data_IF_719834228041
#
_entry.id   IF_719834228041
#
_cell.length_a   1.000
_cell.length_b   1.000
_cell.length_c   1.000
_cell.angle_alpha   90.00
_cell.angle_beta   90.00
_cell.angle_gamma   90.00
#
_symmetry.space_group_name_H-M   'P 1'
#
loop_
_entity.id
_entity.type
_entity.pdbx_description
1 polymer ?
#
# COMPACT_ATOMS: atom_id res chain seq x y z
N UNK A 1 -7.11 -11.96 8.95
CA UNK A 1 -6.13 -11.30 8.60
C UNK A 1 -7.01 -10.06 8.50
N UNK A 2 -7.97 -9.85 9.42
CA UNK A 2 -8.35 -8.32 9.28
C UNK A 2 -7.42 -7.14 10.52
N UNK A 3 -6.29 -7.85 10.95
CA UNK A 3 -5.30 -6.75 12.05
C UNK A 3 -4.63 -5.85 11.30
N UNK A 4 -4.22 -5.60 10.23
CA UNK A 4 -3.11 -5.15 9.15
C UNK A 4 -3.81 -3.86 9.24
N UNK A 5 -4.83 -2.95 8.68
CA UNK A 5 -5.35 -1.80 8.59
C UNK A 5 -5.68 -1.12 9.33
N UNK A 6 -6.58 -1.42 10.91
CA UNK A 6 -6.56 -1.20 11.73
C UNK A 6 -5.22 -0.04 12.35
N UNK A 7 -4.37 -0.72 12.60
CA UNK A 7 -2.72 -0.35 13.11
C UNK A 7 -2.30 0.90 12.46
N UNK A 8 -2.32 0.69 10.92
CA UNK A 8 -1.93 2.17 10.70
C UNK A 8 -3.11 3.36 10.70
N UNK A 9 -4.11 3.62 10.93
CA UNK A 9 -5.05 4.72 11.07
C UNK A 9 -4.94 5.02 12.76
N UNK A 10 -4.43 4.11 13.64
CA UNK A 10 -4.48 4.72 15.01
C UNK A 10 -3.34 5.02 15.25
N UNK A 11 -2.07 4.78 14.40
CA UNK A 11 -0.64 5.03 14.66
C UNK A 11 -0.61 6.98 13.86
N UNK A 12 -1.20 6.64 12.54
CA UNK A 12 -1.25 8.26 11.45
C UNK A 12 -1.63 9.38 13.04
N UNK A 13 -3.00 8.52 14.05
CA UNK A 13 -3.51 9.51 14.82
C UNK A 13 -3.12 9.93 15.89
N UNK A 14 -2.01 9.03 16.61
CA UNK A 14 -1.39 9.28 17.65
C UNK A 14 0.13 9.58 16.93
N UNK A 15 0.73 9.82 16.09
CA UNK A 15 1.94 10.67 15.48
C UNK A 15 1.36 12.34 15.16
N UNK A 16 0.04 12.46 14.88
CA UNK A 16 -0.63 13.92 14.62
C UNK A 16 -0.74 14.62 16.37
N UNK A 17 -1.35 13.84 17.40
CA UNK A 17 -1.25 14.29 18.84
C UNK A 17 0.07 14.78 19.47
N UNK A 18 1.16 13.54 18.75
CA UNK A 18 2.59 14.75 19.55
C UNK A 18 2.87 15.17 19.11
N UNK A 19 2.87 15.87 18.06
CA UNK A 19 3.30 17.01 16.81
C UNK A 19 2.65 18.05 16.96
N UNK A 20 1.55 17.77 17.92
CA UNK A 20 0.50 19.20 18.40
C UNK A 20 1.10 20.56 19.80
N UNK A 21 1.99 19.87 20.59
CA UNK A 21 2.43 20.76 21.77
C UNK A 21 3.37 20.95 22.03
N UNK A 22 4.73 21.12 20.96
CA UNK A 22 6.01 21.47 21.52
C UNK A 22 6.17 22.84 21.06
N UNK A 23 6.13 23.89 21.73
CA UNK A 23 7.22 25.21 21.10
C UNK A 23 8.14 25.16 20.41
N UNK A 24 8.51 25.56 19.42
CA UNK A 24 9.71 25.58 18.39
C UNK A 24 11.16 26.30 19.53
N UNK A 25 10.73 27.24 20.17
CA UNK A 25 11.29 27.87 21.18
C UNK A 25 12.07 27.09 21.87
N UNK A 26 11.20 25.62 22.51
CA UNK A 26 12.32 24.86 23.30
C UNK A 26 13.25 24.25 22.32
N UNK A 27 13.15 23.60 21.44
CA UNK A 27 13.77 22.86 20.36
C UNK A 27 15.01 24.24 20.12
N UNK A 28 15.12 25.22 20.03
CA UNK A 28 15.71 26.25 19.55
C UNK A 28 16.89 26.49 21.29
N UNK A 29 16.03 26.57 22.05
CA UNK A 29 16.88 26.67 23.62
C UNK A 29 17.93 25.10 23.64
N UNK A 30 17.72 24.10 23.06
CA UNK A 30 18.36 23.01 23.17
C UNK A 30 19.65 23.05 22.10
N UNK A 31 19.23 23.59 20.64
CA UNK A 31 20.25 23.69 19.12
C UNK A 31 21.06 24.93 20.03
N UNK A 32 20.49 26.28 21.08
CA UNK A 32 21.73 26.99 21.25
C UNK A 32 22.87 26.37 22.16
N UNK A 33 22.42 25.80 22.79
CA UNK A 33 23.28 25.01 24.06
C UNK A 33 24.19 24.11 22.99
N UNK A 34 23.73 23.62 22.15
CA UNK A 34 24.16 21.77 21.23
C UNK A 34 25.60 22.83 20.69
N UNK A 35 26.82 22.20 21.67
CA UNK A 35 28.09 22.88 20.83
C UNK A 35 28.09 22.34 19.01
N UNK A 36 27.50 21.11 18.95
CA UNK A 36 28.13 20.11 17.88
C UNK A 36 26.77 18.90 17.92
N UNK A 37 25.64 19.11 16.77
CA UNK A 37 24.77 17.97 16.60
C UNK A 37 25.70 16.98 14.77
N UNK A 38 25.37 15.58 14.97
CA UNK A 38 26.31 15.17 13.93
C UNK A 38 25.20 14.14 13.44
N UNK A 39 25.11 13.83 12.23
CA UNK A 39 24.56 13.07 11.55
C UNK A 39 25.24 12.20 11.11
N UNK A 40 25.64 10.65 11.84
CA UNK A 40 26.78 9.93 11.09
C UNK A 40 25.85 8.65 10.56
N UNK A 41 24.56 8.42 10.41
CA UNK A 41 23.44 7.56 9.57
C UNK A 41 23.71 6.90 8.31
N UNK A 42 24.78 7.56 7.58
CA UNK A 42 25.26 7.04 5.99
C UNK A 42 25.92 5.99 6.41
N UNK A 43 27.04 6.02 7.35
CA UNK A 43 27.95 5.31 7.39
C UNK A 43 27.89 3.93 8.30
N UNK A 44 26.99 4.41 10.01
CA UNK A 44 26.94 3.82 10.70
C UNK A 44 25.64 3.29 11.50
N UNK A 45 25.34 2.69 11.91
CA UNK A 45 24.25 2.20 12.76
C UNK A 45 23.93 1.99 13.81
N UNK A 46 24.97 2.25 14.51
CA UNK A 46 24.98 2.59 16.03
C UNK A 46 26.63 3.87 16.61
N UNK A 47 25.98 3.78 17.74
CA UNK A 47 26.99 5.11 17.89
C UNK A 47 27.05 5.62 19.49
N UNK A 48 28.48 5.65 20.25
CA UNK A 48 28.06 6.15 21.49
C UNK A 48 28.05 7.86 21.09
N UNK A 49 27.32 8.50 22.05
CA UNK A 49 26.66 9.77 22.52
C UNK A 49 25.97 10.20 23.47
N UNK A 50 25.89 11.22 23.52
CA UNK A 50 25.35 12.39 24.89
C UNK A 50 24.00 12.65 25.00
N UNK A 51 23.46 12.89 26.15
CA UNK A 51 22.12 13.44 25.80
C UNK A 51 22.01 14.81 26.07
N UNK A 52 21.49 15.66 24.63
CA UNK A 52 22.04 17.47 24.79
C UNK A 52 20.93 18.10 24.99
N UNK A 53 19.39 17.15 25.16
CA UNK A 53 18.49 17.39 25.67
C UNK A 53 17.12 16.49 26.06
N UNK A 54 16.68 16.50 26.61
CA UNK A 54 15.20 16.02 26.68
C UNK A 54 13.93 16.54 27.38
N UNK A 55 12.56 16.79 26.44
CA UNK A 55 11.50 17.25 26.17
C UNK A 55 10.42 16.02 26.54
N UNK A 56 9.34 16.30 27.51
CA UNK A 56 8.35 15.74 28.03
C UNK A 56 7.08 16.62 28.20
N UNK A 57 6.41 16.11 27.11
CA UNK A 57 4.88 16.87 27.09
C UNK A 57 5.03 18.46 26.40
N UNK A 58 6.19 18.59 25.46
CA UNK A 58 6.40 19.87 24.98
C UNK A 58 7.24 20.64 25.89
N UNK A 59 8.15 20.20 27.09
CA UNK A 59 9.04 21.20 27.90
C UNK A 59 10.27 20.53 28.04
N UNK A 60 11.02 21.32 28.26
CA UNK A 60 12.50 20.62 28.50
C UNK A 60 12.45 20.36 29.90
N UNK A 61 13.23 19.46 30.30
CA UNK A 61 13.11 18.38 31.56
C UNK A 61 14.75 18.34 31.85
N UNK A 62 14.91 17.66 32.96
CA UNK A 62 16.34 17.31 32.99
C UNK A 62 16.44 15.89 33.28
N UNK A 63 15.75 14.37 33.55
CA UNK A 63 15.58 13.28 33.59
C UNK A 63 14.09 13.23 33.06
N UNK A 64 14.11 11.82 32.65
CA UNK A 64 12.78 10.92 32.42
C UNK A 64 12.74 9.47 32.96
N UNK A 65 12.23 9.11 33.22
CA UNK A 65 11.65 7.85 33.97
C UNK A 65 10.90 6.55 33.02
N UNK A 66 11.03 5.55 33.80
CA UNK A 66 10.23 4.18 32.82
C UNK A 66 8.66 4.61 32.47
N UNK A 67 8.31 4.45 31.57
CA UNK A 67 6.85 4.83 30.95
C UNK A 67 6.79 6.17 30.84
N UNK A 68 7.62 7.16 31.01
CA UNK A 68 7.45 8.59 30.09
C UNK A 68 7.75 8.38 28.37
N UNK A 69 7.11 8.81 28.13
CA UNK A 69 6.99 9.63 26.52
C UNK A 69 8.03 10.60 26.52
N UNK A 70 8.61 10.68 25.43
CA UNK A 70 9.88 11.68 25.54
C UNK A 70 10.41 12.40 24.20
N UNK A 71 11.04 13.39 24.06
CA UNK A 71 11.66 13.20 22.51
C UNK A 71 13.36 13.56 22.81
N UNK A 72 14.50 13.25 22.29
CA UNK A 72 15.23 13.10 22.98
C UNK A 72 16.64 13.70 21.71
N UNK A 73 17.43 14.74 21.91
CA UNK A 73 18.49 15.28 21.26
C UNK A 73 19.62 14.66 22.34
N UNK A 74 20.38 14.36 20.45
CA UNK A 74 21.84 13.45 20.85
C UNK A 74 22.95 14.39 20.06
N UNK A 75 24.03 14.38 20.60
CA UNK A 75 25.35 15.05 20.08
C UNK A 75 25.80 14.63 19.03
N UNK A 76 25.44 13.05 18.87
CA UNK A 76 25.86 12.33 17.45
C UNK A 76 24.61 11.26 17.72
N UNK A 77 24.20 11.24 16.35
CA UNK A 77 23.15 10.36 15.92
C UNK A 77 23.82 9.61 14.56
N UNK A 78 22.87 8.19 14.95
CA UNK A 78 22.71 7.21 13.44
C UNK A 78 21.36 6.97 12.55
N UNK A 79 20.49 7.60 13.46
CA UNK A 79 18.98 7.93 13.40
C UNK A 79 18.72 8.85 11.88
N UNK A 80 18.28 8.42 10.88
CA UNK A 80 17.86 9.00 9.93
C UNK A 80 16.45 9.94 10.25
N UNK A 81 16.45 11.22 10.24
CA UNK A 81 14.84 11.79 10.41
C UNK A 81 14.35 11.39 9.00
N UNK A 82 12.76 11.30 9.34
CA UNK A 82 12.03 11.59 8.18
C UNK A 82 12.54 13.17 7.33
N UNK A 83 12.58 12.22 6.28
CA UNK A 83 12.49 13.75 4.78
C UNK A 83 12.24 13.12 3.69
N UNK A 84 12.49 13.99 2.76
CA UNK A 84 12.74 13.10 0.89
C UNK A 84 12.04 12.05 1.19
N UNK A 85 10.69 11.70 1.78
CA UNK A 85 9.62 10.94 0.87
C UNK A 85 10.31 9.65 2.06
N UNK A 86 11.13 9.47 2.40
CA UNK A 86 12.24 8.39 3.47
C UNK A 86 11.38 8.36 4.83
N UNK A 87 10.85 7.39 5.59
CA UNK A 87 10.11 6.79 6.78
C UNK A 87 11.88 7.29 7.91
N UNK A 88 11.50 7.53 8.80
CA UNK A 88 12.07 7.79 9.47
C UNK A 88 12.78 6.50 10.56
N UNK A 89 14.05 6.39 11.05
CA UNK A 89 14.92 5.13 11.86
C UNK A 89 13.70 4.63 13.01
N UNK A 90 13.29 3.20 13.49
CA UNK A 90 13.57 2.76 14.75
C UNK A 90 14.74 2.28 15.23
N UNK A 91 14.62 2.36 16.44
CA UNK A 91 15.81 1.82 17.74
C UNK A 91 15.98 1.77 18.97
N UNK A 92 16.91 1.80 19.67
CA UNK A 92 16.98 2.23 21.07
C UNK A 92 18.51 3.20 21.28
N UNK A 93 17.78 3.49 22.36
CA UNK A 93 19.14 4.56 23.16
C UNK A 93 19.65 3.95 24.50
N UNK A 94 20.13 3.33 24.60
CA UNK A 94 20.63 2.58 26.08
C UNK A 94 21.82 3.63 26.87
N UNK A 95 21.42 3.83 28.05
CA UNK A 95 21.76 4.55 29.41
C UNK A 95 22.27 3.82 29.82
N UNK A 96 23.14 4.61 31.11
CA UNK A 96 23.59 3.66 32.14
C UNK A 96 22.62 2.87 32.69
N UNK A 97 21.25 3.57 33.42
CA UNK A 97 20.59 3.20 33.92
C UNK A 97 19.13 3.56 33.41
N UNK A 98 19.11 3.70 32.06
CA UNK A 98 17.89 3.48 31.46
C UNK A 98 17.75 3.34 30.03
N UNK A 99 16.81 2.77 29.22
CA UNK A 99 16.57 2.78 27.97
C UNK A 99 15.47 3.11 27.42
N UNK A 100 15.68 3.79 25.97
CA UNK A 100 14.65 4.39 25.31
C UNK A 100 14.22 3.77 24.01
N UNK A 101 13.00 3.33 23.71
CA UNK A 101 12.56 2.94 22.73
C UNK A 101 12.42 3.74 21.72
N UNK A 102 13.24 4.12 20.20
CA UNK A 102 12.93 5.15 19.22
C UNK A 102 11.75 4.51 18.26
N UNK A 103 10.50 5.20 18.38
CA UNK A 103 9.69 4.73 16.99
C UNK A 103 9.18 5.90 16.35
N UNK A 104 9.90 7.16 16.37
CA UNK A 104 9.77 8.37 15.00
C UNK A 104 10.77 9.16 15.36
N UNK A 105 11.49 9.62 14.37
CA UNK A 105 12.67 10.76 14.08
C UNK A 105 12.60 11.85 13.37
N UNK A 106 12.08 13.21 13.97
CA UNK A 106 12.17 14.17 13.21
C UNK A 106 13.09 15.40 12.79
N UNK A 107 13.01 16.40 11.88
CA UNK A 107 13.86 17.31 11.95
C UNK A 107 12.79 18.97 12.18
N UNK A 108 12.46 19.36 13.75
CA UNK A 108 11.12 20.09 13.67
C UNK A 108 11.92 21.45 13.41
N UNK A 109 13.05 21.57 13.82
CA UNK A 109 14.07 23.05 13.03
C UNK A 109 15.23 22.46 12.13
N UNK A 110 15.73 22.94 11.26
CA UNK A 110 16.33 22.81 10.56
C UNK A 110 18.21 22.83 11.42
N UNK A 111 18.77 21.42 11.08
CA UNK A 111 19.91 21.13 11.66
C UNK A 111 19.65 20.73 13.32
N UNK A 112 18.44 20.39 13.73
CA UNK A 112 18.05 19.50 14.94
C UNK A 112 17.39 18.56 14.43
N UNK A 113 17.81 17.32 14.89
CA UNK A 113 17.22 16.15 14.99
C UNK A 113 16.81 15.43 16.46
N UNK A 114 15.37 15.11 16.44
CA UNK A 114 15.05 14.66 17.36
C UNK A 114 14.14 13.28 17.34
N UNK A 115 14.77 12.29 18.04
CA UNK A 115 14.35 11.26 18.80
C UNK A 115 12.85 11.05 19.71
N UNK A 116 11.69 10.54 19.33
CA UNK A 116 10.57 10.34 19.73
C UNK A 116 10.35 8.78 20.22
N UNK A 117 9.72 9.11 21.28
CA UNK A 117 10.03 7.17 21.83
C UNK A 117 9.42 7.42 23.61
N UNK A 118 9.55 6.37 24.08
CA UNK A 118 9.39 5.56 25.70
C UNK A 118 10.55 5.36 26.48
N UNK A 119 10.56 5.65 27.07
CA UNK A 119 11.53 5.20 28.47
C UNK A 119 10.95 4.02 28.65
N UNK A 120 11.84 2.86 28.12
CA UNK A 120 11.18 1.27 29.04
C UNK A 120 11.90 1.21 29.86
N UNK A 121 12.66 1.56 30.38
CA UNK A 121 13.00 1.28 32.02
C UNK A 121 13.99 1.86 32.56
N UNK A 122 14.48 2.02 33.92
CA UNK A 122 15.18 2.83 34.53
C UNK A 122 14.53 4.29 34.53
N UNK A 123 16.04 5.00 34.39
CA UNK A 123 15.70 6.64 34.54
C UNK A 123 16.95 7.43 33.51
N UNK A 124 16.56 8.01 32.66
CA UNK A 124 17.07 8.96 31.78
C UNK A 124 18.04 10.20 31.99
N UNK A 125 18.79 11.04 31.69
CA UNK A 125 19.22 12.41 32.34
C UNK A 125 20.30 13.40 31.31
N UNK A 126 20.30 14.37 31.27
CA UNK A 126 20.71 15.40 30.21
C UNK A 126 22.16 15.17 30.26
N UNK A 127 22.83 15.48 29.83
CA UNK A 127 24.52 14.98 29.65
C UNK A 127 24.92 13.94 29.89
N UNK A 128 23.89 13.10 29.91
CA UNK A 128 24.60 11.35 30.30
C UNK A 128 25.04 10.53 28.71
N UNK A 129 26.15 10.30 29.30
CA UNK A 129 26.55 9.28 28.31
C UNK A 129 25.26 7.88 27.53
N UNK A 130 25.36 8.09 26.08
CA UNK A 130 24.35 6.53 25.66
C UNK A 130 24.79 6.15 25.10
N UNK A 131 24.28 4.42 24.93
CA UNK A 131 24.66 4.20 22.80
C UNK A 131 23.47 4.18 22.49
N UNK A 132 23.37 4.63 20.91
CA UNK A 132 22.67 4.66 19.98
C UNK A 132 22.68 3.62 19.15
N UNK A 133 21.63 2.80 18.76
CA UNK A 133 21.28 1.81 17.75
C UNK A 133 19.99 1.85 17.01
N UNK A 134 20.30 1.92 15.54
CA UNK A 134 18.84 1.61 15.06
C UNK A 134 18.65 0.42 14.68
N UNK A 135 17.13 0.12 14.22
CA UNK A 135 17.15 -1.34 13.79
C UNK A 135 17.12 -1.64 12.08
N UNK A 136 18.24 -2.19 11.96
CA UNK A 136 19.37 -2.92 10.79
C UNK A 136 18.48 -3.25 9.64
N UNK A 137 17.48 -3.73 9.97
CA UNK A 137 16.78 -4.94 9.12
C UNK A 137 15.87 -3.43 8.57
N UNK A 138 15.00 -2.73 9.29
CA UNK A 138 13.97 -1.63 9.01
C UNK A 138 14.85 -0.97 7.96
N UNK A 139 16.24 -0.18 8.22
CA UNK A 139 16.92 0.75 7.94
C UNK A 139 17.19 -0.23 6.40
N UNK A 140 17.77 -0.93 6.31
CA UNK A 140 17.83 -1.60 5.29
C UNK A 140 16.83 -2.22 3.89
N UNK A 141 15.39 -2.35 5.09
CA UNK A 141 14.32 -2.36 4.08
C UNK A 141 14.03 -0.91 3.41
N UNK A 142 13.85 0.07 3.88
CA UNK A 142 13.64 1.16 3.33
C UNK A 142 14.79 1.63 2.64
N UNK A 143 16.07 1.50 2.60
CA UNK A 143 17.01 1.86 1.88
C UNK A 143 16.82 1.18 0.26
N UNK A 144 16.50 0.12 0.39
CA UNK A 144 16.03 -0.94 -0.55
C UNK A 144 14.55 -0.03 -1.41
N UNK A 145 14.37 0.32 -0.93
CA UNK A 145 12.77 0.65 -1.44
C UNK A 145 13.29 2.30 -1.72
N UNK A 146 14.03 3.10 -0.97
CA UNK A 146 14.28 4.50 -1.50
C UNK A 146 15.27 4.54 -3.12
N UNK A 147 15.67 3.17 -3.12
CA UNK A 147 16.89 3.07 -3.75
C UNK A 147 15.90 2.66 -5.08
N UNK A 148 15.03 1.75 -5.19
CA UNK A 148 14.23 1.42 -5.89
C UNK A 148 13.12 2.19 -6.63
N UNK A 149 12.57 3.35 -5.82
CA UNK A 149 11.89 4.54 -6.14
C UNK A 149 12.81 5.73 -7.08
N UNK A 150 13.96 5.36 -7.30
CA UNK A 150 15.03 6.23 -7.79
C UNK A 150 14.83 5.45 -9.45
N UNK A 151 15.41 4.05 -9.40
CA UNK A 151 15.55 3.32 -10.44
C UNK A 151 14.19 3.36 -11.59
N UNK A 152 12.50 3.34 -11.07
CA UNK A 152 11.22 3.14 -11.30
C UNK A 152 11.02 4.51 -11.80
N UNK A 153 11.56 5.72 -10.95
CA UNK A 153 11.55 6.66 -11.30
C UNK A 153 12.03 7.24 -12.75
N UNK A 154 13.56 6.43 -12.55
CA UNK A 154 14.18 7.03 -14.36
C UNK A 154 13.39 5.98 -15.36
N UNK A 155 12.74 4.97 -14.73
CA UNK A 155 12.54 4.28 -16.08
C UNK A 155 11.26 5.03 -16.60
N UNK A 156 10.53 5.15 -15.45
CA UNK A 156 8.87 5.82 -16.18
C UNK A 156 9.20 7.02 -16.72
N UNK A 157 10.53 7.83 -16.60
CA UNK A 157 11.09 8.70 -17.45
C UNK A 157 11.46 8.47 -18.66
N UNK A 158 12.04 7.73 -18.98
CA UNK A 158 12.80 6.83 -20.15
C UNK A 158 11.60 6.71 -21.25
N UNK A 159 10.31 5.67 -20.88
CA UNK A 159 9.23 5.09 -21.27
C UNK A 159 8.34 6.36 -21.52
N UNK A 160 8.26 7.20 -20.42
CA UNK A 160 6.73 8.25 -20.35
C UNK A 160 7.13 9.48 -21.41
N UNK A 161 8.49 9.97 -20.56
CA UNK A 161 9.26 10.88 -21.30
C UNK A 161 9.52 12.25 -19.75
N UNK A 162 10.30 13.17 -20.33
CA UNK A 162 10.80 13.72 -19.19
C UNK A 162 10.03 14.50 -17.99
N UNK A 163 8.48 14.53 -18.64
CA UNK A 163 7.55 14.73 -17.46
C UNK A 163 7.15 14.42 -16.76
N UNK A 164 7.59 13.13 -16.46
CA UNK A 164 7.10 11.99 -15.36
C UNK A 164 7.99 12.20 -14.39
N UNK A 165 8.36 13.47 -14.07
CA UNK A 165 9.05 13.66 -12.41
C UNK A 165 7.96 13.17 -10.98
N UNK A 166 8.83 13.70 -9.85
CA UNK A 166 8.45 13.13 -8.90
C UNK A 166 7.88 14.21 -8.29
N UNK A 167 6.26 13.98 -8.00
CA UNK A 167 5.33 14.89 -7.46
C UNK A 167 5.06 14.16 -5.47
N UNK A 168 5.71 12.91 -5.37
CA UNK A 168 5.71 12.56 -3.90
C UNK A 168 6.20 11.02 -4.32
N UNK A 169 6.22 11.20 -2.68
CA UNK A 169 6.73 9.39 -2.72
C UNK A 169 7.13 9.08 -1.49
N UNK A 170 7.09 7.73 -1.14
CA UNK A 170 7.32 7.07 0.56
C UNK A 170 7.86 6.23 0.28
N UNK A 171 8.62 5.53 0.75
CA UNK A 171 9.45 5.05 1.22
C UNK A 171 9.78 4.10 2.77
N UNK A 172 8.96 3.12 2.81
CA UNK A 172 9.19 2.25 3.93
C UNK A 172 9.49 0.54 3.92
N UNK A 173 9.44 0.15 4.71
CA UNK A 173 10.79 -1.06 4.46
C UNK A 173 9.71 -2.21 3.84
N UNK A 174 10.13 -2.77 2.93
CA UNK A 174 9.98 -3.57 1.75
C UNK A 174 8.91 -3.05 0.59
N UNK A 175 8.71 -1.87 1.01
CA UNK A 175 7.51 -1.20 0.03
C UNK A 175 8.06 0.39 0.16
N UNK A 176 7.44 0.80 -1.61
CA UNK A 176 7.44 2.55 -1.85
C UNK A 176 5.88 2.72 -2.59
N UNK A 177 5.81 4.12 -2.90
CA UNK A 177 4.66 4.95 -3.31
C UNK A 177 5.33 5.62 -3.86
N UNK A 178 4.95 6.31 -5.27
CA UNK A 178 5.65 6.94 -6.54
C UNK A 178 4.40 7.81 -6.93
N UNK A 179 4.24 9.32 -6.71
CA UNK A 179 3.71 10.27 -7.69
C UNK A 179 3.91 10.79 -8.68
N UNK A 180 3.29 10.64 -9.37
CA UNK A 180 3.72 11.67 -10.74
C UNK A 180 2.58 12.27 -11.28
N UNK A 181 3.09 13.32 -12.02
CA UNK A 181 1.90 14.02 -12.68
C UNK A 181 1.90 13.49 -14.53
N UNK A 182 0.75 12.84 -14.29
CA UNK A 182 0.07 12.23 -16.05
C UNK A 182 -1.23 12.26 -16.50
N UNK A 183 -1.43 12.84 -17.95
CA UNK A 183 -2.58 13.07 -18.21
C UNK A 183 -3.95 12.27 -17.69
N UNK A 184 -3.64 11.19 -17.79
CA UNK A 184 -4.53 9.89 -17.83
C UNK A 184 -3.86 8.32 -16.81
N UNK A 185 -4.47 7.47 -17.13
CA UNK A 185 -4.21 6.08 -16.34
C UNK A 185 -2.92 5.80 -17.20
N UNK A 186 -2.26 5.00 -16.50
CA UNK A 186 -0.78 4.35 -17.02
C UNK A 186 -1.19 2.97 -17.64
N UNK A 187 -0.90 2.56 -18.45
CA UNK A 187 -1.37 1.10 -19.56
C UNK A 187 -0.57 -0.26 -19.02
N UNK A 188 -0.98 -0.95 -18.53
CA UNK A 188 -0.54 -1.75 -18.05
C UNK A 188 0.40 -2.46 -18.69
N UNK A 189 1.10 -2.00 -19.85
CA UNK A 189 1.76 -2.64 -21.02
C UNK A 189 3.39 -2.09 -20.15
N UNK A 190 2.74 -0.30 -20.22
CA UNK A 190 3.71 0.15 -19.64
C UNK A 190 4.56 0.36 -17.95
N UNK A 191 3.31 0.00 -17.30
CA UNK A 191 4.16 -0.50 -15.96
C UNK A 191 4.81 -2.14 -16.09
N UNK A 192 4.48 -2.87 -16.59
CA UNK A 192 5.16 -4.04 -16.79
C UNK A 192 6.61 -4.22 -18.03
N UNK A 193 6.90 -2.90 -18.68
CA UNK A 193 7.87 -2.63 -19.28
C UNK A 193 8.88 -1.58 -18.22
N UNK A 194 8.28 -1.18 -17.15
CA UNK A 194 8.85 -0.42 -15.98
C UNK A 194 9.56 -1.18 -14.90
N UNK A 195 8.69 -2.02 -15.34
CA UNK A 195 9.02 -3.51 -14.37
C UNK A 195 9.88 -4.54 -14.71
N UNK A 196 9.99 -4.42 -15.99
CA UNK A 196 11.63 -5.13 -16.43
C UNK A 196 12.53 -4.69 -16.54
N UNK A 197 11.91 -3.68 -17.06
CA UNK A 197 13.55 -2.52 -17.17
C UNK A 197 14.25 -1.99 -15.72
N UNK A 198 13.51 -1.95 -14.81
CA UNK A 198 14.09 -2.24 -13.29
C UNK A 198 14.86 -3.72 -12.32
N UNK A 199 13.69 -4.58 -12.94
CA UNK A 199 14.25 -5.83 -12.69
C UNK A 199 15.71 -5.91 -13.70
N UNK A 200 15.69 -5.64 -14.77
CA UNK A 200 16.68 -6.22 -15.41
C UNK A 200 18.12 -5.45 -15.65
N UNK A 201 17.86 -3.95 -14.86
CA UNK A 201 19.14 -3.40 -13.80
C UNK A 201 19.41 -3.70 -12.88
N UNK A 202 19.30 -4.67 -11.77
CA UNK A 202 19.60 -5.24 -10.93
C UNK A 202 20.05 -6.21 -11.09
N UNK A 203 20.05 -7.17 -11.98
CA UNK A 203 20.69 -8.29 -12.77
C UNK A 203 22.11 -7.63 -13.36
N UNK A 204 22.43 -6.40 -13.57
CA UNK A 204 23.65 -5.84 -13.25
C UNK A 204 24.53 -5.75 -12.55
N UNK A 205 23.75 -5.63 -11.20
CA UNK A 205 24.71 -5.21 -9.96
C UNK A 205 25.17 -3.79 -10.15
N UNK A 206 24.52 -2.65 -10.47
CA UNK A 206 25.55 -1.76 -10.40
C UNK A 206 25.65 -1.14 -9.18
N UNK A 207 26.45 -0.40 -9.13
CA UNK A 207 27.66 0.37 -7.98
C UNK A 207 26.07 1.51 -7.60
N UNK A 208 25.91 1.87 -6.41
CA UNK A 208 24.59 2.76 -5.55
C UNK A 208 25.90 3.99 -4.94
N UNK A 209 26.23 5.09 -5.40
CA UNK A 209 26.95 5.83 -5.07
C UNK A 209 26.63 7.18 -4.30
N UNK A 210 27.15 7.78 -3.77
CA UNK A 210 26.37 9.12 -2.75
C UNK A 210 27.29 10.06 -2.31
N UNK A 211 27.61 10.86 -3.78
CA UNK A 211 28.46 12.06 -3.48
C UNK A 211 28.22 13.51 -3.12
N UNK A 212 28.65 14.29 -2.43
CA UNK A 212 28.68 15.46 -2.12
C UNK A 212 29.09 16.61 -2.92
N UNK A 213 28.37 17.37 -3.63
CA UNK A 213 28.96 18.88 -4.69
C UNK A 213 28.65 19.81 -4.54
N UNK A 214 28.63 20.67 -5.47
CA UNK A 214 28.18 22.08 -5.65
C UNK A 214 26.68 21.40 -7.00
N UNK A 215 25.75 22.45 -6.45
CA UNK A 215 24.52 22.56 -7.32
C UNK A 215 24.98 22.73 -8.80
N UNK A 216 26.04 23.35 -9.28
CA UNK A 216 26.50 23.93 -10.57
C UNK A 216 27.24 22.52 -11.27
N UNK A 217 28.16 21.57 -10.34
CA UNK A 217 28.52 19.98 -10.67
C UNK A 217 27.44 19.41 -11.12
N UNK A 218 26.19 19.13 -9.95
CA UNK A 218 25.37 18.21 -10.01
C UNK A 218 24.55 18.57 -11.66
N UNK A 219 24.45 19.38 -11.68
CA UNK A 219 23.37 19.77 -13.07
C UNK A 219 24.40 19.67 -14.44
N UNK A 220 25.71 19.56 -14.30
CA UNK A 220 26.62 19.15 -15.62
C UNK A 220 26.87 18.21 -15.70
N UNK A 221 26.65 17.03 -14.39
CA UNK A 221 26.59 15.69 -14.33
C UNK A 221 25.37 15.21 -14.94
N UNK A 222 23.94 15.92 -15.22
CA UNK A 222 22.54 15.60 -15.13
C UNK A 222 21.70 15.09 -14.17
N UNK A 223 22.25 15.24 -12.90
CA UNK A 223 21.47 15.01 -11.67
C UNK A 223 20.00 15.59 -11.25
N UNK A 224 19.11 15.20 -11.54
CA UNK A 224 18.00 15.64 -11.57
C UNK A 224 17.71 15.94 -9.81
N UNK A 225 16.94 17.27 -9.90
CA UNK A 225 16.63 18.02 -8.54
C UNK A 225 14.96 17.31 -9.16
N UNK A 226 14.49 16.89 -7.57
CA UNK A 226 13.03 17.04 -7.16
C UNK A 226 12.59 18.09 -7.27
N UNK A 227 11.03 18.04 -7.37
CA UNK A 227 10.79 19.49 -7.50
C UNK A 227 10.07 19.76 -6.14
N UNK A 228 9.90 21.11 -6.01
CA UNK A 228 9.73 21.67 -4.44
C UNK A 228 10.70 22.00 -3.35
N UNK A 229 11.76 21.14 -3.44
CA UNK A 229 12.90 20.95 -2.84
C UNK A 229 13.72 22.32 -2.54
N UNK A 230 13.90 22.73 -1.41
CA UNK A 230 15.47 24.15 -1.16
C UNK A 230 16.70 23.33 -1.28
N UNK A 231 17.64 23.78 -1.69
CA UNK A 231 18.54 22.65 -1.80
C UNK A 231 19.77 23.91 -1.69
N UNK A 232 20.79 23.51 -0.56
CA UNK A 232 22.06 24.79 -0.46
C UNK A 232 22.91 24.83 -1.00
N UNK A 233 23.71 25.21 -1.62
CA UNK A 233 24.98 25.12 -2.18
C UNK A 233 25.35 24.03 -2.48
N UNK A 234 25.71 23.33 -1.24
CA UNK A 234 26.10 21.93 -1.70
C UNK A 234 25.01 20.26 -1.35
N UNK A 235 24.75 19.96 -2.59
CA UNK A 235 24.06 19.06 -3.16
C UNK A 235 24.72 17.49 -2.56
N UNK A 236 23.91 16.14 -2.37
CA UNK A 236 24.30 15.00 -2.18
C UNK A 236 23.48 14.38 -3.39
N UNK A 237 24.16 13.86 -4.43
CA UNK A 237 24.02 13.34 -5.71
C UNK A 237 23.95 11.50 -5.39
N UNK A 238 22.77 10.70 -5.56
CA UNK A 238 23.01 9.74 -6.07
C UNK A 238 22.77 9.01 -7.26
N UNK A 239 23.67 8.20 -7.20
CA UNK A 239 24.02 7.87 -8.54
C UNK A 239 24.08 6.17 -8.47
N UNK A 240 23.06 5.21 -9.90
CA UNK A 240 22.74 3.70 -10.04
C UNK A 240 23.65 3.73 -10.91
N UNK A 241 24.97 3.41 -10.98
CA UNK A 241 26.05 3.64 -11.93
C UNK A 241 25.85 5.05 -12.79
N UNK A 242 26.23 4.53 -13.74
CA UNK A 242 25.67 6.06 -14.97
C UNK A 242 24.57 5.91 -15.60
N UNK A 243 23.97 5.33 -15.01
CA UNK A 243 21.86 5.12 -15.72
C UNK A 243 21.40 6.42 -14.67
N UNK A 244 21.24 6.74 -13.71
CA UNK A 244 20.42 6.87 -12.80
C UNK A 244 21.10 8.20 -11.76
N UNK A 245 21.08 9.52 -11.76
CA UNK A 245 21.62 10.66 -10.99
C UNK A 245 20.53 11.39 -10.19
N UNK A 246 20.41 11.95 -8.88
CA UNK A 246 19.10 12.13 -8.90
C UNK A 246 20.04 13.18 -7.13
N UNK A 247 19.22 14.29 -6.84
CA UNK A 247 19.87 14.47 -5.73
C UNK A 247 18.59 14.35 -4.79
N UNK A 248 19.35 13.30 -3.86
CA UNK A 248 18.75 12.77 -2.63
C UNK A 248 19.80 12.97 -1.04
N UNK A 249 18.92 13.60 -0.09
CA UNK A 249 19.45 13.32 1.23
C UNK A 249 19.08 12.11 1.75
N UNK A 250 18.52 11.00 1.47
CA UNK A 250 18.30 9.66 1.83
C UNK A 250 19.10 8.55 2.51
N UNK A 251 18.73 7.54 2.66
CA UNK A 251 20.12 6.49 2.91
C UNK A 251 19.20 5.54 1.50
N UNK A 252 20.44 4.71 1.35
CA UNK A 252 20.62 3.53 -0.05
C UNK A 252 21.45 2.37 0.27
N UNK A 253 21.14 1.50 -0.55
CA UNK A 253 21.89 0.29 -0.80
C UNK A 253 23.40 0.61 -1.16
N UNK A 254 24.03 -0.55 -1.50
CA UNK A 254 25.65 -0.14 -1.81
C UNK A 254 25.27 -0.79 -3.49
N UNK A 255 24.98 -1.51 -3.78
CA UNK A 255 24.18 -1.98 -5.43
C UNK A 255 23.09 -1.90 -5.43
N UNK A 256 22.86 -2.42 -6.88
CA UNK A 256 21.08 -2.34 -7.15
C UNK A 256 20.75 -3.47 -7.16
N UNK A 257 21.87 -4.79 -6.95
CA UNK A 257 21.62 -6.22 -6.81
C UNK A 257 21.14 -6.50 -5.64
N UNK A 258 21.45 -5.70 -4.45
CA UNK A 258 20.43 -5.80 -2.79
C UNK A 258 19.39 -5.44 -2.57
N UNK A 259 18.73 -4.92 -4.06
CA UNK A 259 17.31 -5.00 -3.88
C UNK A 259 16.27 -6.13 -3.65
N UNK A 260 17.23 -7.26 -4.96
CA UNK A 260 16.33 -8.71 -4.52
C UNK A 260 15.61 -8.32 -5.73
N UNK A 261 14.13 -7.87 -6.50
CA UNK A 261 12.82 -7.85 -6.81
C UNK A 261 12.21 -6.71 -6.62
N UNK A 262 11.79 -6.18 -7.60
CA UNK A 262 10.85 -4.80 -7.15
C UNK A 262 9.60 -5.12 -8.70
N UNK A 263 8.24 -5.25 -7.56
CA UNK A 263 7.20 -5.65 -8.28
C UNK A 263 5.96 -4.16 -8.30
N UNK A 264 5.64 -4.39 -9.66
CA UNK A 264 4.87 -2.95 -9.21
C UNK A 264 3.46 -3.24 -9.05
N UNK A 265 2.53 -2.99 -7.73
CA UNK A 265 1.12 -3.53 -7.35
C UNK A 265 0.40 -3.03 -8.45
N UNK A 266 0.26 -2.07 -8.66
CA UNK A 266 -0.93 -0.90 -8.70
C UNK A 266 -0.88 0.20 -9.44
N UNK A 267 -1.71 1.06 -9.74
CA UNK A 267 -1.44 2.65 -10.45
C UNK A 267 -2.70 2.95 -10.26
N UNK A 268 -3.17 4.06 -9.68
CA UNK A 268 -4.64 4.91 -9.52
C UNK A 268 -4.37 6.56 -9.53
N UNK A 269 -5.26 7.57 -9.54
CA UNK A 269 -5.48 8.43 -9.42
C UNK A 269 -5.61 8.88 -7.79
N UNK A 270 -4.41 9.81 -7.75
CA UNK A 270 -4.80 10.21 -6.82
C UNK A 270 -5.20 12.34 -6.31
N UNK A 271 -5.69 12.89 -7.47
CA UNK A 271 -5.97 13.88 -7.72
C UNK A 271 -5.62 14.10 -9.13
N UNK A 272 -6.41 15.63 -9.46
CA UNK A 272 -6.49 15.93 -11.00
C UNK A 272 -4.81 15.78 -11.49
N UNK A 273 -4.49 14.97 -12.61
CA UNK A 273 -3.18 15.01 -13.13
C UNK A 273 -2.21 14.59 -12.64
N UNK A 274 -2.25 13.46 -11.23
CA UNK A 274 -1.60 13.08 -10.55
C UNK A 274 -1.77 11.86 -10.25
N UNK A 275 -0.70 10.76 -10.99
CA UNK A 275 -0.97 9.03 -10.47
C UNK A 275 -0.42 8.63 -9.41
N UNK A 276 -0.75 7.63 -9.14
CA UNK A 276 0.35 7.01 -8.09
C UNK A 276 0.96 5.50 -7.99
N UNK A 277 2.38 5.51 -8.36
CA UNK A 277 2.49 3.38 -8.25
C UNK A 277 3.00 3.08 -6.64
N UNK A 278 2.32 2.11 -6.56
CA UNK A 278 2.90 1.36 -5.25
C UNK A 278 3.37 -0.07 -5.78
N UNK A 279 4.39 -0.42 -4.70
CA UNK A 279 5.37 -1.51 -5.40
C UNK A 279 6.15 -2.01 -3.90
N UNK A 280 6.47 -3.43 -4.12
CA UNK A 280 7.27 -3.77 -3.10
C UNK A 280 8.36 -4.31 -4.21
N UNK A 281 9.21 -4.66 -2.91
CA UNK A 281 11.00 -4.58 -2.85
C UNK A 281 11.50 -5.85 -2.36
N UNK A 282 12.17 -6.61 -2.21
CA UNK A 282 12.92 -7.73 -2.45
C UNK A 282 12.15 -8.64 -1.55
N UNK A 283 12.03 -9.12 -0.32
CA UNK A 283 11.32 -10.13 0.70
C UNK A 283 9.50 -9.75 0.21
N UNK A 284 9.35 -8.67 0.25
CA UNK A 284 7.87 -8.61 0.33
C UNK A 284 7.10 -8.69 -1.13
N UNK A 285 8.55 -8.40 -1.73
CA UNK A 285 7.78 -8.39 -3.45
C UNK A 285 7.89 -9.97 -3.44
N UNK A 286 9.08 -10.84 -3.57
CA UNK A 286 9.04 -12.34 -3.56
C UNK A 286 7.91 -12.88 -2.61
N UNK A 287 7.12 -12.67 -1.58
CA UNK A 287 6.05 -12.92 -1.08
C UNK A 287 4.67 -13.10 -1.68
N UNK A 288 4.46 -11.84 -2.08
CA UNK A 288 3.89 -11.16 -3.19
C UNK A 288 3.37 -12.35 -4.01
N UNK A 289 4.87 -12.53 -4.74
CA UNK A 289 4.53 -13.46 -5.87
C UNK A 289 4.41 -15.07 -5.67
N UNK A 290 4.79 -15.21 -4.55
CA UNK A 290 4.74 -17.05 -3.95
C UNK A 290 3.36 -17.12 -3.39
N UNK A 291 2.41 -16.00 -2.66
CA UNK A 291 0.88 -15.65 -2.64
C UNK A 291 0.48 -15.91 -3.78
N UNK A 292 0.47 -15.30 -4.85
CA UNK A 292 -0.35 -15.33 -6.15
C UNK A 292 0.09 -16.87 -7.14
N UNK A 293 1.12 -17.23 -7.13
CA UNK A 293 1.17 -18.37 -7.21
C UNK A 293 0.93 -19.97 -6.46
N UNK A 294 0.29 -19.63 -5.34
CA UNK A 294 -0.47 -20.87 -4.33
C UNK A 294 -2.07 -20.69 -4.67
N UNK A 295 -1.96 -19.33 -5.20
CA UNK A 295 -3.88 -18.99 -4.87
C UNK A 295 -4.08 -19.48 -6.34
N UNK A 296 -2.75 -19.61 -7.61
CA UNK A 296 -3.10 -20.29 -8.78
C UNK A 296 -2.73 -21.55 -9.67
N UNK A 297 -2.07 -22.55 -8.47
CA UNK A 297 -1.96 -23.60 -8.55
C UNK A 297 -3.45 -24.08 -7.50
N UNK A 298 -4.07 -23.26 -6.15
CA UNK A 298 -5.73 -23.75 -5.84
C UNK A 298 -6.07 -23.59 -6.65
N UNK A 299 -6.07 -22.97 -7.91
CA UNK A 299 -7.36 -22.78 -9.00
C UNK A 299 -7.37 -23.63 -10.13
N UNK A 300 -5.85 -23.97 -10.46
CA UNK A 300 -5.69 -25.41 -11.28
C UNK A 300 -6.00 -26.67 -10.84
N UNK A 301 -5.97 -27.19 -9.39
CA UNK A 301 -6.40 -28.15 -8.64
C UNK A 301 -8.07 -27.98 -8.95
N UNK A 302 -8.49 -26.96 -8.48
CA UNK A 302 -10.09 -27.45 -8.36
C UNK A 302 -10.64 -27.47 -9.94
N UNK A 303 -9.95 -26.72 -10.93
CA UNK A 303 -10.36 -27.44 -12.18
C UNK A 303 -9.85 -28.29 -12.83
N UNK A 304 -9.61 -28.94 -12.54
CA UNK A 304 -9.19 -30.77 -12.85
C UNK A 304 -7.71 -30.99 -13.47
N UNK A 305 -6.59 -30.35 -13.01
CA UNK A 305 -5.60 -30.10 -13.87
C UNK A 305 -5.52 -29.62 -15.29
N UNK A 306 -6.24 -28.54 -15.17
CA UNK A 306 -5.80 -27.08 -16.01
C UNK A 306 -4.37 -26.56 -16.02
N UNK A 307 -4.06 -26.59 -17.08
CA UNK A 307 -2.19 -25.69 -16.74
C UNK A 307 -2.97 -24.27 -16.87
N UNK A 308 -2.12 -23.25 -15.86
CA UNK A 308 -2.15 -21.87 -15.79
C UNK A 308 -2.91 -20.86 -16.79
N UNK A 309 -2.44 -21.57 -18.01
CA UNK A 309 -2.84 -20.64 -19.16
C UNK A 309 -3.88 -20.86 -19.71
N UNK A 310 -4.36 -21.92 -19.47
CA UNK A 310 -5.93 -22.25 -19.70
C UNK A 310 -6.59 -22.18 -19.33
N UNK A 311 -6.43 -21.28 -17.49
CA UNK A 311 -7.66 -21.40 -16.68
C UNK A 311 -8.60 -20.13 -17.33
N UNK A 312 -7.97 -19.02 -18.17
CA UNK A 312 -9.81 -18.11 -18.65
C UNK A 312 -10.10 -18.51 -19.16
N UNK A 313 -10.04 -19.53 -19.90
CA UNK A 313 -10.59 -20.31 -21.39
C UNK A 313 -11.43 -21.32 -20.42
N UNK A 314 -11.16 -21.60 -19.79
CA UNK A 314 -12.17 -22.90 -19.03
C UNK A 314 -12.81 -22.21 -18.21
N UNK A 315 -12.79 -21.27 -17.52
CA UNK A 315 -13.38 -20.75 -16.29
C UNK A 315 -14.74 -19.95 -17.35
N UNK A 316 -14.12 -19.28 -18.71
CA UNK A 316 -14.96 -18.69 -19.85
C UNK A 316 -15.99 -19.62 -19.96
N UNK A 317 -15.85 -20.69 -21.01
CA UNK A 317 -16.50 -21.83 -20.89
C UNK A 317 -17.40 -22.40 -19.94
N UNK A 318 -16.99 -22.17 -18.80
CA UNK A 318 -17.75 -22.98 -17.47
C UNK A 318 -19.04 -21.86 -17.24
N UNK A 319 -18.80 -20.91 -17.35
CA UNK A 319 -19.45 -19.88 -17.02
C UNK A 319 -20.72 -19.68 -18.52
N UNK A 320 -20.12 -20.01 -19.42
CA UNK A 320 -21.31 -20.17 -20.68
C UNK A 320 -21.82 -20.89 -20.25
N UNK A 321 -21.52 -22.38 -20.29
CA UNK A 321 -22.81 -23.56 -19.83
C UNK A 321 -23.46 -23.06 -18.99
N UNK A 322 -22.83 -23.18 -17.87
CA UNK A 322 -23.89 -22.33 -16.27
C UNK A 322 -25.07 -21.64 -16.97
N UNK A 323 -24.98 -20.66 -17.73
CA UNK A 323 -26.07 -19.97 -18.91
C UNK A 323 -26.69 -20.24 -19.35
N UNK A 324 -26.10 -21.43 -20.26
CA UNK A 324 -27.07 -22.24 -20.97
C UNK A 324 -27.73 -23.33 -20.37
N UNK A 325 -27.34 -23.93 -19.05
CA UNK A 325 -27.90 -24.97 -18.52
C UNK A 325 -29.28 -24.11 -17.39
N UNK A 326 -28.89 -22.32 -16.90
CA UNK A 326 -29.87 -22.27 -16.61
C UNK A 326 -30.82 -21.81 -17.43
N UNK A 327 -30.81 -21.43 -18.73
CA UNK A 327 -31.84 -21.07 -20.03
C UNK A 327 -32.69 -22.20 -20.32
N UNK A 328 -32.16 -23.45 -20.24
CA UNK A 328 -32.39 -24.94 -20.62
C UNK A 328 -33.64 -25.32 -19.45
N UNK A 329 -33.36 -24.89 -18.06
CA UNK A 329 -33.63 -25.54 -16.92
C UNK A 329 -35.36 -24.60 -16.99
N UNK A 330 -34.66 -23.06 -17.11
CA UNK A 330 -36.44 -21.79 -17.24
C UNK A 330 -36.84 -22.81 -18.34
N UNK A 331 -36.86 -22.87 -19.39
CA UNK A 331 -37.33 -23.35 -20.11
C UNK A 331 -38.35 -24.95 -20.08
N UNK A 332 -37.47 -25.24 -19.50
CA UNK A 332 -37.94 -27.33 -19.01
C UNK A 332 -39.01 -26.83 -18.11
N UNK A 333 -38.89 -25.85 -17.23
CA UNK A 333 -39.74 -25.76 -15.95
C UNK A 333 -41.01 -24.60 -16.76
N UNK A 334 -41.24 -24.04 -17.42
CA UNK A 334 -42.04 -23.63 -18.35
C UNK A 334 -42.67 -24.69 -18.82
N UNK A 335 -42.31 -25.20 -19.54
CA UNK A 335 -42.76 -26.21 -20.47
C UNK A 335 -43.31 -27.93 -19.74
N UNK A 336 -43.11 -27.43 -18.73
CA UNK A 336 -44.00 -28.89 -17.44
C UNK A 336 -44.77 -28.15 -16.83
N UNK A 337 -44.86 -26.63 -16.10
CA UNK A 337 -45.69 -26.00 -15.30
C UNK A 337 -47.02 -25.83 -16.62
N UNK A 338 -46.70 -25.65 -18.16
CA UNK A 338 -47.67 -25.43 -18.85
C UNK A 338 -48.33 -26.46 -19.27
N UNK A 339 -47.56 -27.77 -19.13
CA UNK A 339 -48.29 -29.01 -19.04
C UNK A 339 -49.24 -29.46 -17.64
N UNK A 340 -48.52 -29.10 -16.76
CA UNK A 340 -49.45 -29.12 -15.66
C UNK A 340 -50.65 -27.97 -15.61
N UNK A 341 -50.61 -26.87 -15.96
CA UNK A 341 -51.79 -26.39 -15.82
C UNK A 341 -52.97 -26.94 -16.69
N UNK A 342 -52.88 -27.48 -17.99
CA UNK A 342 -53.28 -28.11 -18.59
C UNK A 342 -54.46 -29.12 -18.17
N UNK A 343 -54.29 -29.95 -17.03
CA UNK A 343 -54.67 -30.34 -16.21
C UNK A 343 -55.82 -29.69 -15.20
N UNK A 344 -55.24 -28.46 -15.17
CA UNK A 344 -56.15 -27.70 -14.45
C UNK A 344 -57.90 -27.61 -15.18
N UNK A 345 -59.01 -28.08 -14.08
CA UNK A 345 -60.21 -27.39 -14.51
C UNK A 345 -60.57 -26.33 -14.10
N UNK A 346 -60.81 -25.00 -14.59
CA UNK A 346 -60.98 -23.86 -14.23
C UNK A 346 -62.68 -23.88 -13.80
N UNK A 347 -62.94 -23.19 -12.29
CA UNK A 347 -64.36 -22.87 -12.03
C UNK A 347 -64.47 -21.77 -11.77
N UNK A 348 -65.95 -22.26 -12.31
CA UNK A 348 -66.97 -21.01 -12.49
C UNK A 348 -67.23 -20.24 -11.32
N UNK A 349 -67.48 -18.91 -11.68
CA UNK A 349 -67.92 -18.20 -10.35
C UNK A 349 -68.57 -17.05 -11.10
N UNK A 350 -69.91 -16.91 -11.36
CA UNK A 350 -70.65 -16.28 -11.85
C UNK A 350 -70.26 -16.11 -13.33
N UNK A 351 -69.81 -14.66 -13.81
CA UNK A 351 -69.88 -15.03 -15.19
C UNK A 351 -67.91 -14.79 -15.76
N UNK A 352 -67.47 -15.52 -14.54
CA UNK A 352 -65.85 -15.33 -14.32
C UNK A 352 -65.21 -17.11 -14.21
N UNK A 353 -64.35 -17.25 -14.80
CA UNK A 353 -63.56 -18.44 -14.68
C UNK A 353 -62.03 -18.35 -14.04
N UNK A 354 -62.26 -19.09 -12.92
CA UNK A 354 -61.30 -19.19 -11.80
C UNK A 354 -60.28 -20.25 -12.17
N UNK A 355 -59.02 -20.13 -12.06
CA UNK A 355 -58.34 -20.64 -12.08
C UNK A 355 -57.00 -20.64 -11.08
N UNK A 356 -56.90 -21.80 -10.09
CA UNK A 356 -55.90 -21.39 -8.95
C UNK A 356 -55.45 -22.59 -8.95
N UNK A 357 -53.83 -22.96 -9.04
CA UNK A 357 -52.85 -23.80 -8.83
C UNK A 357 -52.21 -23.55 -7.82
N UNK A 358 -51.42 -24.04 -7.43
CA UNK A 358 -50.32 -24.59 -6.39
C UNK A 358 -49.11 -25.80 -7.08
N UNK A 359 -48.48 -25.40 -8.20
CA UNK A 359 -47.15 -26.43 -9.04
C UNK A 359 -46.71 -26.96 -7.51
N UNK A 360 -46.29 -28.35 -7.98
CA UNK A 360 -45.21 -29.20 -7.04
C UNK A 360 -43.95 -29.33 -7.30
N UNK A 361 -43.23 -27.62 -8.47
CA UNK A 361 -42.48 -27.78 -8.57
C UNK A 361 -42.07 -26.84 -8.44
N UNK A 362 -40.52 -26.27 -8.28
CA UNK A 362 -40.21 -24.93 -7.53
C UNK A 362 -40.30 -24.47 -9.25
N UNK A 363 -41.03 -23.19 -9.36
CA UNK A 363 -40.90 -22.06 -10.23
C UNK A 363 -40.56 -20.23 -9.69
N UNK A 364 -39.86 -19.72 -10.18
CA UNK A 364 -39.39 -18.45 -9.81
C UNK A 364 -40.96 -17.82 -10.44
N UNK A 365 -40.70 -16.68 -10.00
CA UNK A 365 -42.10 -15.76 -10.15
C UNK A 365 -41.96 -15.14 -11.79
N UNK A 366 -41.06 -15.34 -12.39
CA UNK A 366 -41.09 -14.76 -13.73
C UNK A 366 -41.73 -15.96 -14.45
N UNK A 367 -41.40 -17.09 -14.23
CA UNK A 367 -42.26 -18.30 -15.13
C UNK A 367 -43.42 -18.40 -15.13
N UNK A 368 -43.97 -17.99 -13.28
CA UNK A 368 -44.97 -17.96 -12.82
C UNK A 368 -46.07 -17.09 -13.37
N UNK A 369 -45.36 -16.01 -13.63
CA UNK A 369 -45.87 -15.01 -14.43
C UNK A 369 -46.40 -14.98 -15.63
N UNK A 370 -45.43 -16.09 -16.44
CA UNK A 370 -45.30 -16.40 -17.77
C UNK A 370 -46.18 -16.65 -18.17
N UNK A 371 -46.52 -18.17 -17.11
CA UNK A 371 -47.88 -18.95 -17.28
C UNK A 371 -49.02 -18.47 -17.13
N UNK A 372 -49.46 -17.69 -16.14
CA UNK A 372 -50.63 -16.73 -15.79
C UNK A 372 -51.15 -16.37 -16.92
N UNK A 373 -49.98 -15.19 -17.44
CA UNK A 373 -50.32 -14.70 -18.69
C UNK A 373 -50.94 -15.27 -19.48
N UNK A 374 -49.95 -16.29 -20.24
CA UNK A 374 -50.25 -17.38 -20.91
C UNK A 374 -51.88 -18.18 -20.92
N UNK A 375 -52.55 -18.56 -19.86
CA UNK A 375 -53.42 -19.57 -19.38
C UNK A 375 -54.49 -17.75 -19.33
N UNK A 376 -54.42 -16.62 -18.78
CA UNK A 376 -55.35 -15.57 -18.96
C UNK A 376 -55.54 -15.73 -20.29
N UNK A 377 -54.97 -15.31 -21.23
CA UNK A 377 -54.99 -15.23 -22.92
C UNK A 377 -55.62 -16.22 -23.37
N UNK A 378 -55.90 -17.53 -22.94
CA UNK A 378 -56.44 -18.80 -23.62
C UNK A 378 -57.64 -18.71 -23.14
N UNK A 379 -58.05 -17.90 -21.74
CA UNK A 379 -59.66 -18.61 -21.49
C UNK A 379 -60.14 -17.09 -21.26
N UNK A 380 -61.36 -16.79 -22.03
CA UNK A 380 -61.66 -15.38 -21.97
C UNK A 380 -63.21 -15.33 -20.48
N UNK A 381 -62.66 -14.16 -20.19
CA UNK A 381 -62.71 -13.41 -18.40
C UNK A 381 -62.77 -14.86 -17.52
N UNK A 382 -61.36 -14.73 -17.34
CA UNK A 382 -60.73 -15.98 -16.29
C UNK A 382 -59.46 -14.85 -15.55
N UNK A 383 -59.95 -15.29 -14.59
CA UNK A 383 -59.01 -14.67 -12.75
C UNK A 383 -58.33 -16.08 -13.10
N UNK A 384 -56.58 -15.95 -13.45
CA UNK A 384 -55.61 -16.80 -12.92
C UNK A 384 -54.55 -16.19 -11.30
N UNK A 385 -54.74 -17.41 -10.26
CA UNK A 385 -54.12 -17.38 -9.26
C UNK A 385 -53.02 -18.84 -9.47
N UNK A 386 -51.77 -18.42 -9.63
CA UNK A 386 -50.75 -19.40 -9.61
C UNK A 386 -49.67 -19.05 -8.54
N UNK A 387 -49.70 -20.39 -8.00
CA UNK A 387 -48.42 -20.48 -6.64
C UNK A 387 -47.51 -21.31 -6.81
N UNK A 388 -46.21 -21.49 -6.45
CA UNK A 388 -45.46 -22.08 -6.43
C UNK A 388 -44.04 -22.18 -4.92
N UNK A 389 -43.71 -23.22 -4.08
CA UNK A 389 -42.57 -22.67 -3.78
C UNK A 389 -40.82 -22.37 -4.26
N UNK A 390 -40.30 -21.56 -3.83
CA UNK A 390 -38.94 -21.46 -4.38
C UNK A 390 -37.66 -21.12 -3.17
N UNK A 391 -36.74 -21.76 -2.57
CA UNK A 391 -35.98 -21.34 -1.67
C UNK A 391 -36.87 -21.13 -0.04
N UNK A 392 -37.52 -22.32 0.20
CA UNK A 392 -38.86 -22.28 1.15
C UNK A 392 -39.88 -20.40 1.45
N UNK A 393 -39.95 -20.02 0.62
CA UNK A 393 -40.96 -18.50 -0.25
C UNK A 393 -41.60 -19.07 -0.99
N UNK A 394 -42.77 -18.70 -0.68
CA UNK A 394 -44.17 -18.77 -1.43
C UNK A 394 -43.79 -17.63 -2.53
N UNK A 395 -44.16 -17.89 -3.35
CA UNK A 395 -44.01 -17.33 -4.99
C UNK A 395 -45.07 -17.55 -5.67
N UNK A 396 -45.90 -15.57 -5.78
CA UNK A 396 -47.59 -15.75 -6.96
C UNK A 396 -47.35 -15.20 -7.62
N UNK A 397 -48.51 -15.40 -8.54
CA UNK A 397 -48.46 -14.94 -10.02
C UNK A 397 -49.87 -14.32 -10.20
#
# INVERSE_FOLDING_TARGET
LVGSEMCIRDRSDAKAKRTAHTDLSEYRSIQDKAKRLEFIGYAKTKSDSSIMGILKDGKVTKSAQAGDEVEVVMSVTPFYAEGGGQLPDHGSIKATNGEIEIDDVQTPIPGLIVHRGIVRQGEISQGESVFAEIDGERRTGISRAHTATHMVHKAFREILGETATQAGSENAPGRFRFDFPATGAVPKSVLQEVEFRVNGLLEQDLEVTATEMTQVEARKLGAMALFGEKYGERVRVVSVGEWAKELCGGTHVKRSGQLGLVKLLSESSIGAGVRRVEALVGVDAFKFLAREHLILNSLTELIKGAQPEELPERISTMIQTIKEIERELKTFRQASGAKELELVKPKGIGKVQLIAHKFSMDLDGDVLRTLALKTRDKISNSVVVLSSTLENRVVLA
#
